data_IF_270717015865
#
_entry.id   IF_270717015865
#
_cell.length_a   1.000
_cell.length_b   1.000
_cell.length_c   1.000
_cell.angle_alpha   90.00
_cell.angle_beta   90.00
_cell.angle_gamma   90.00
#
_symmetry.space_group_name_H-M   'P 1'
#
loop_
_entity.id
_entity.type
_entity.pdbx_description
1 polymer ?
#
# COMPACT_ATOMS: atom_id res chain seq x y z
N UNK A 1 1.85 8.94 21.73
CA UNK A 1 1.53 10.14 20.90
C UNK A 1 0.14 9.61 20.36
N UNK A 2 -1.16 10.75 20.00
CA UNK A 2 -2.10 9.90 19.52
C UNK A 2 -1.35 10.03 17.61
N UNK A 3 -2.19 9.19 16.08
CA UNK A 3 -1.64 9.19 14.87
C UNK A 3 -1.88 10.59 14.39
N UNK A 4 -3.11 11.17 15.17
CA UNK A 4 -3.67 12.55 13.64
C UNK A 4 -2.62 14.04 14.20
N UNK A 5 -2.28 13.67 16.07
CA UNK A 5 -1.09 14.36 15.97
C UNK A 5 -0.15 14.60 15.74
N UNK A 6 0.43 13.15 15.37
CA UNK A 6 2.04 12.53 14.89
C UNK A 6 1.98 13.24 13.45
N UNK A 7 0.36 13.56 12.49
CA UNK A 7 0.51 13.36 11.57
C UNK A 7 0.37 15.08 11.23
N UNK A 8 -0.19 15.92 12.15
CA UNK A 8 0.16 17.51 11.90
C UNK A 8 1.64 18.06 12.67
N UNK A 9 1.95 17.21 13.68
CA UNK A 9 3.20 17.51 13.90
C UNK A 9 4.62 17.32 12.53
N UNK A 10 3.70 16.45 12.19
CA UNK A 10 5.22 15.90 10.40
C UNK A 10 4.51 17.13 9.67
N UNK A 11 3.68 17.35 9.32
CA UNK A 11 3.25 18.74 8.74
C UNK A 11 4.37 20.12 8.75
N UNK A 12 3.96 20.48 10.26
CA UNK A 12 5.06 21.45 10.78
C UNK A 12 5.92 21.37 10.52
N UNK A 13 6.71 20.34 11.06
CA UNK A 13 8.30 19.94 10.76
C UNK A 13 8.46 19.85 9.39
N UNK A 14 8.13 19.44 8.50
CA UNK A 14 7.88 18.75 6.96
C UNK A 14 8.01 20.62 6.59
N UNK A 15 7.31 22.03 6.95
CA UNK A 15 7.16 22.86 6.49
C UNK A 15 8.35 24.00 7.23
N UNK A 16 8.87 23.49 8.14
CA UNK A 16 10.16 24.14 8.68
C UNK A 16 11.48 23.55 8.83
N UNK A 17 11.24 22.35 7.51
CA UNK A 17 12.54 21.91 7.12
C UNK A 17 13.41 21.34 8.54
N UNK A 18 12.74 20.59 9.63
CA UNK A 18 13.08 20.61 10.69
C UNK A 18 14.18 18.56 10.85
N UNK A 19 15.12 18.55 10.12
CA UNK A 19 15.01 16.69 9.49
C UNK A 19 15.10 16.37 10.96
N UNK A 20 15.72 16.20 12.02
CA UNK A 20 15.77 15.99 13.37
C UNK A 20 14.39 15.44 14.03
N UNK A 21 13.69 15.97 13.96
CA UNK A 21 12.35 16.19 14.11
C UNK A 21 11.06 14.90 13.32
N UNK A 22 11.35 15.37 11.69
CA UNK A 22 11.10 14.32 11.26
C UNK A 22 11.24 13.42 10.42
N UNK A 23 12.48 13.14 11.39
CA UNK A 23 12.91 11.33 12.09
C UNK A 23 12.43 10.65 12.88
N UNK A 24 12.04 11.47 14.08
CA UNK A 24 11.23 10.97 15.43
C UNK A 24 10.03 11.22 14.94
N UNK A 25 9.26 12.08 14.34
CA UNK A 25 7.74 11.88 14.22
C UNK A 25 7.62 10.51 13.09
N UNK A 26 8.37 10.43 12.14
CA UNK A 26 8.39 9.44 11.42
C UNK A 26 8.28 7.75 11.90
N UNK A 27 9.69 7.87 12.71
CA UNK A 27 9.93 6.68 13.57
C UNK A 27 8.19 6.24 14.78
N UNK A 28 7.72 7.24 15.01
CA UNK A 28 6.28 7.28 15.87
C UNK A 28 5.40 6.58 14.62
N UNK A 29 4.97 7.62 13.99
CA UNK A 29 4.12 7.29 12.96
C UNK A 29 3.94 5.69 12.60
N UNK A 30 5.34 5.08 12.16
CA UNK A 30 5.57 3.59 11.68
C UNK A 30 5.10 2.66 12.80
N UNK A 31 5.89 3.39 14.18
CA UNK A 31 5.01 2.55 15.29
C UNK A 31 3.49 2.80 15.92
N UNK A 32 3.19 3.52 14.67
CA UNK A 32 1.70 3.83 15.56
C UNK A 32 0.45 3.39 14.33
N UNK A 33 0.74 3.41 13.35
CA UNK A 33 -0.18 3.80 12.32
C UNK A 33 -1.02 2.18 12.42
N UNK A 34 -2.03 1.83 12.73
CA UNK A 34 -3.00 0.54 12.48
C UNK A 34 -2.98 0.24 10.99
N UNK A 35 -3.12 -0.72 10.32
CA UNK A 35 -3.48 -1.37 9.07
C UNK A 35 -4.51 -0.71 8.60
N UNK A 36 -5.66 -0.26 9.33
CA UNK A 36 -6.31 0.21 8.36
C UNK A 36 -6.74 1.74 8.07
N UNK A 37 -5.12 2.39 8.92
CA UNK A 37 -5.00 3.91 8.00
C UNK A 37 -4.11 4.22 7.33
N UNK A 38 -2.90 2.49 7.14
CA UNK A 38 -2.02 2.79 6.73
C UNK A 38 -1.97 3.15 5.39
N UNK A 39 -2.75 3.17 4.15
CA UNK A 39 -2.82 3.47 2.91
C UNK A 39 -2.95 5.38 2.92
N UNK A 40 -4.15 5.77 4.11
CA UNK A 40 -4.84 6.67 3.96
C UNK A 40 -2.90 7.77 4.68
N UNK A 41 -2.37 7.32 5.34
CA UNK A 41 -0.82 7.99 5.96
C UNK A 41 -0.26 8.02 5.38
N UNK A 42 -0.06 6.62 4.46
CA UNK A 42 1.31 6.32 2.94
C UNK A 42 0.67 7.83 2.00
N UNK A 43 -0.60 8.13 1.48
CA UNK A 43 -0.88 8.94 0.24
C UNK A 43 -0.48 10.93 0.89
N UNK A 44 -0.71 10.82 2.50
CA UNK A 44 -0.45 11.74 3.43
C UNK A 44 1.39 12.11 3.35
N UNK A 45 1.74 11.28 3.31
CA UNK A 45 3.42 11.21 3.53
C UNK A 45 4.26 11.30 1.91
N UNK A 46 3.42 10.55 1.19
CA UNK A 46 3.99 11.11 -0.46
C UNK A 46 4.52 12.39 -0.82
N UNK A 47 3.55 13.49 -0.63
CA UNK A 47 3.21 14.66 -0.69
C UNK A 47 4.58 15.50 -0.12
N UNK A 48 4.80 15.16 1.30
CA UNK A 48 5.32 15.75 2.57
C UNK A 48 6.71 15.27 2.74
N UNK A 49 6.95 13.96 3.01
CA UNK A 49 8.11 13.29 3.43
C UNK A 49 8.31 12.31 2.76
N UNK A 50 8.58 11.86 1.67
CA UNK A 50 9.32 10.74 0.61
C UNK A 50 9.72 9.81 1.53
N UNK A 51 10.50 10.16 2.21
CA UNK A 51 11.05 8.49 3.11
C UNK A 51 10.44 7.79 3.44
N UNK A 52 9.54 8.78 4.49
CA UNK A 52 8.76 7.81 5.40
C UNK A 52 7.40 7.45 4.50
N UNK A 53 7.70 8.04 3.31
CA UNK A 53 6.05 7.21 2.08
C UNK A 53 6.88 6.21 2.06
N UNK A 54 7.96 5.75 1.71
CA UNK A 54 8.94 4.50 1.28
C UNK A 54 8.90 3.94 2.19
N UNK A 55 9.08 4.17 3.30
CA UNK A 55 8.86 2.92 5.06
C UNK A 55 7.56 2.80 5.05
N UNK A 56 7.13 3.42 4.90
CA UNK A 56 5.08 2.78 4.85
C UNK A 56 4.93 1.77 3.39
N UNK A 57 5.26 2.11 2.54
CA UNK A 57 5.05 1.43 1.42
C UNK A 57 5.68 -0.34 1.78
N UNK A 58 6.84 -0.42 2.25
CA UNK A 58 7.68 -1.28 2.63
C UNK A 58 6.76 -1.86 3.68
N UNK A 59 5.72 -1.19 4.53
CA UNK A 59 4.84 -1.57 5.51
C UNK A 59 3.51 -2.48 4.76
N UNK A 60 3.16 -1.81 3.83
CA UNK A 60 1.99 -2.41 2.96
C UNK A 60 2.19 -3.66 2.30
N UNK A 61 3.52 -3.73 1.83
CA UNK A 61 3.69 -4.91 1.13
C UNK A 61 3.89 -6.07 1.76
N UNK A 62 4.42 -6.04 3.31
CA UNK A 62 4.63 -7.14 4.31
C UNK A 62 3.10 -7.45 4.88
N UNK A 63 2.57 -6.34 5.72
CA UNK A 63 1.46 -6.26 6.15
C UNK A 63 -0.03 -6.69 5.03
N UNK A 64 0.18 -6.35 4.00
CA UNK A 64 -0.89 -6.53 2.72
C UNK A 64 -2.10 -7.57 3.61
N UNK A 65 -1.65 -9.18 3.81
CA UNK A 65 -3.33 -9.52 3.98
C UNK A 65 -3.89 -8.79 5.20
N UNK A 66 -3.27 -8.33 6.03
CA UNK A 66 -4.02 -7.28 6.60
C UNK A 66 -5.11 -6.39 6.28
N UNK A 67 -4.68 -6.18 5.29
CA UNK A 67 -5.08 -4.68 4.17
C UNK A 67 -6.60 -4.96 3.80
N UNK A 68 -6.05 -6.50 3.01
CA UNK A 68 -7.27 -7.25 1.94
C UNK A 68 -8.59 -7.45 3.73
N UNK A 69 -7.93 -8.12 4.61
CA UNK A 69 -8.79 -8.24 5.21
C UNK A 69 -10.13 -7.17 5.69
N UNK A 70 -9.30 -6.14 5.95
CA UNK A 70 -10.14 -4.52 6.14
C UNK A 70 -10.48 -3.85 5.17
N UNK A 71 -10.65 -4.54 3.62
CA UNK A 71 -11.26 -4.09 2.41
C UNK A 71 -10.60 -3.02 2.09
N UNK A 72 -9.97 -2.01 2.76
CA UNK A 72 -9.17 -0.81 2.93
C UNK A 72 -8.16 -0.47 1.45
N UNK A 73 -8.01 -2.20 0.90
CA UNK A 73 -7.36 -1.91 -0.50
C UNK A 73 -7.76 -1.34 -1.47
N UNK A 74 -9.11 -1.12 -1.19
CA UNK A 74 -9.47 -0.07 -2.34
C UNK A 74 -9.31 1.43 -2.65
N UNK A 75 -8.87 1.95 -1.91
CA UNK A 75 -8.40 3.27 -1.38
C UNK A 75 -7.38 3.38 -2.45
N UNK A 76 -6.29 2.11 -2.83
CA UNK A 76 -5.02 2.36 -3.50
C UNK A 76 -5.18 2.47 -5.33
N UNK A 77 -4.13 3.51 -5.61
CA UNK A 77 -4.31 3.50 -7.20
C UNK A 77 -4.15 2.57 -8.09
N UNK A 78 -4.56 2.81 -9.34
CA UNK A 78 -4.19 1.40 -10.21
C UNK A 78 -2.56 0.97 -10.57
N UNK A 79 -2.08 2.38 -10.62
CA UNK A 79 -0.41 2.27 -10.83
C UNK A 79 0.13 1.61 -9.33
N UNK A 80 -0.18 1.74 -8.27
CA UNK A 80 0.09 1.16 -7.01
C UNK A 80 -0.08 -0.35 -6.57
N UNK A 81 -1.46 -0.83 -6.98
CA UNK A 81 -1.81 -2.16 -7.12
C UNK A 81 -0.68 -3.10 -8.27
N UNK A 82 -0.49 -2.34 -9.20
CA UNK A 82 0.58 -2.81 -10.43
C UNK A 82 1.19 -2.78 -9.69
N UNK A 83 1.97 -1.91 -8.85
CA UNK A 83 3.41 -2.17 -8.83
C UNK A 83 3.51 -3.26 -7.52
N UNK A 84 2.47 -3.45 -6.62
CA UNK A 84 2.12 -4.43 -5.54
C UNK A 84 2.12 -5.57 -6.39
N UNK A 85 1.28 -5.87 -6.99
CA UNK A 85 1.50 -7.34 -7.74
C UNK A 85 2.47 -7.77 -8.48
N UNK A 86 3.49 -6.89 -8.75
CA UNK A 86 4.75 -6.88 -9.17
C UNK A 86 6.08 -6.94 -8.18
N UNK A 87 5.70 -6.70 -6.70
CA UNK A 87 6.50 -6.86 -5.76
C UNK A 87 6.60 -8.57 -5.48
N UNK A 88 7.89 -8.72 -5.15
CA UNK A 88 8.16 -9.69 -4.83
C UNK A 88 7.70 -10.18 -3.60
N UNK A 89 7.93 -9.25 -2.60
CA UNK A 89 7.80 -9.36 -1.07
C UNK A 89 6.44 -9.10 -0.63
N UNK A 90 5.14 -9.39 -1.42
CA UNK A 90 3.56 -9.19 -1.17
C UNK A 90 3.32 -10.50 -1.09
N UNK A 91 2.95 -10.08 0.40
CA UNK A 91 2.64 -11.21 1.82
C UNK A 91 1.22 -11.48 1.14
N UNK A 92 0.60 -12.39 0.15
CA UNK A 92 -0.73 -13.03 -0.21
C UNK A 92 -0.69 -14.23 -0.68
N UNK A 93 -1.88 -14.76 -0.01
CA UNK A 93 -2.34 -15.80 -1.22
C UNK A 93 -2.74 -15.76 -2.49
N UNK A 94 -2.48 -16.78 -3.31
CA UNK A 94 -2.16 -16.52 -4.86
C UNK A 94 -4.25 -16.56 -5.06
N UNK A 95 -4.82 -16.92 -4.21
CA UNK A 95 -6.36 -17.33 -4.61
C UNK A 95 -6.94 -15.75 -3.73
N UNK A 96 -6.58 -15.23 -3.21
CA UNK A 96 -6.85 -14.06 -2.37
C UNK A 96 -6.42 -13.06 -3.60
N UNK A 97 -4.84 -13.09 -4.16
CA UNK A 97 -5.11 -12.16 -4.96
C UNK A 97 -6.05 -11.90 -6.75
N UNK A 98 -5.82 -13.00 -7.22
CA UNK A 98 -7.06 -13.00 -8.14
C UNK A 98 -8.57 -12.18 -7.42
N UNK A 99 -9.21 -12.88 -6.32
CA UNK A 99 -10.48 -12.12 -5.87
C UNK A 99 -10.53 -10.78 -5.35
N UNK A 100 -9.08 -9.90 -4.60
CA UNK A 100 -8.95 -9.13 -4.36
C UNK A 100 -8.66 -8.15 -5.64
N UNK A 101 -7.89 -8.53 -6.97
CA UNK A 101 -7.95 -7.62 -8.06
C UNK A 101 -10.02 -7.52 -8.08
N UNK A 102 -10.52 -8.73 -8.55
CA UNK A 102 -12.18 -8.63 -9.16
C UNK A 102 -12.52 -7.71 -8.38
N UNK A 103 -12.22 -8.06 -6.92
CA UNK A 103 -13.01 -6.88 -6.37
C UNK A 103 -12.75 -5.41 -6.20
N UNK A 104 -11.47 -5.36 -6.38
CA UNK A 104 -10.85 -3.69 -6.58
C UNK A 104 -11.39 -3.49 -7.93
N UNK A 105 -11.38 -4.01 -8.75
CA UNK A 105 -12.06 -3.39 -10.47
C UNK A 105 -13.54 -2.95 -10.42
N UNK A 106 -14.14 -4.25 -9.57
CA UNK A 106 -15.91 -3.76 -9.54
C UNK A 106 -15.99 -3.02 -8.63
N UNK A 107 -15.40 -2.53 -7.17
CA UNK A 107 -15.07 -1.34 -6.44
C UNK A 107 -14.59 -0.02 -7.34
N UNK A 108 -13.77 -0.55 -8.19
CA UNK A 108 -13.54 0.78 -9.03
C UNK A 108 -13.98 1.42 -10.26
N UNK A 109 -15.44 0.25 -11.04
CA UNK A 109 -16.10 0.21 -12.36
C UNK A 109 -16.55 1.57 -11.91
N UNK A 110 -16.76 2.21 -11.05
CA UNK A 110 -17.56 3.54 -10.59
C UNK A 110 -16.77 4.68 -10.40
N UNK A 111 -15.62 4.33 -9.94
CA UNK A 111 -14.73 5.95 -9.08
C UNK A 111 -14.14 6.04 -10.31
N UNK A 112 -14.12 5.93 -11.64
CA UNK A 112 -13.35 7.07 -12.53
C UNK A 112 -11.76 6.49 -13.27
N UNK A 113 -11.30 5.92 -12.22
CA UNK A 113 -9.90 5.06 -12.70
C UNK A 113 -9.85 4.26 -13.45
N UNK A 114 -9.17 4.78 -14.29
CA UNK A 114 -8.90 3.66 -15.11
C UNK A 114 -8.54 2.00 -15.11
N UNK A 115 -9.22 1.13 -15.70
CA UNK A 115 -9.53 -0.13 -15.32
C UNK A 115 -8.76 -1.01 -16.54
N UNK A 116 -8.42 -0.72 -17.12
CA UNK A 116 -8.11 -1.43 -18.47
C UNK A 116 -7.06 -1.94 -18.62
N UNK A 117 -5.92 -1.87 -17.45
CA UNK A 117 -4.76 -2.22 -17.44
C UNK A 117 -4.76 -3.40 -16.57
N UNK A 118 -5.33 -3.15 -15.55
CA UNK A 118 -5.67 -4.03 -14.29
C UNK A 118 -6.55 -5.57 -15.37
N UNK A 119 -7.78 -5.05 -16.17
CA UNK A 119 -8.75 -6.03 -16.69
C UNK A 119 -7.57 -6.68 -17.77
N UNK A 120 -6.51 -6.33 -18.56
CA UNK A 120 -5.47 -7.38 -19.44
C UNK A 120 -4.74 -7.75 -18.70
N UNK A 121 -4.34 -7.68 -17.09
CA UNK A 121 -3.56 -8.13 -16.72
C UNK A 121 -4.00 -9.31 -16.01
N UNK A 122 -5.78 -9.47 -15.64
CA UNK A 122 -6.53 -10.56 -15.04
C UNK A 122 -6.65 -11.67 -15.78
N UNK A 123 -7.34 -10.57 -17.38
CA UNK A 123 -7.52 -11.67 -18.95
C UNK A 123 -6.12 -12.75 -19.19
N UNK A 124 -4.85 -12.33 -19.10
CA UNK A 124 -3.77 -13.10 -18.91
C UNK A 124 -3.54 -13.38 -17.99
N UNK A 125 -3.54 -13.47 -16.61
CA UNK A 125 -3.19 -14.06 -15.37
C UNK A 125 -4.44 -15.52 -15.09
N UNK A 126 -4.15 -16.58 -15.79
CA UNK A 126 -4.97 -17.79 -14.73
C UNK A 126 -4.88 -18.25 -13.89
N UNK A 127 -6.00 -18.58 -13.02
CA UNK A 127 -5.78 -18.74 -11.45
C UNK A 127 -4.44 -19.04 -10.96
N UNK A 128 -3.74 -20.34 -12.38
CA UNK A 128 -2.83 -21.34 -11.64
C UNK A 128 -1.45 -20.15 -11.47
N UNK A 129 -1.10 -19.58 -12.28
CA UNK A 129 0.03 -18.46 -12.37
C UNK A 129 0.36 -17.57 -11.75
N UNK A 130 -0.94 -16.10 -11.18
CA UNK A 130 -0.94 -15.47 -10.43
C UNK A 130 -0.43 -13.97 -11.14
N UNK A 131 0.01 -12.71 -11.14
CA UNK A 131 0.19 -11.95 -11.44
C UNK A 131 2.20 -11.83 -11.61
N UNK A 132 2.34 -12.41 -10.64
CA UNK A 132 3.87 -12.13 -10.35
C UNK A 132 4.54 -13.24 -11.35
N UNK A 133 5.31 -12.21 -12.62
CA UNK A 133 5.94 -13.31 -13.78
C UNK A 133 7.27 -13.80 -13.07
N UNK A 134 8.01 -13.31 -12.48
CA UNK A 134 8.89 -13.14 -12.07
C UNK A 134 9.24 -14.73 -11.16
N UNK A 135 7.98 -15.83 -11.34
CA UNK A 135 8.73 -16.98 -10.23
C UNK A 135 7.69 -17.02 -9.29
N UNK A 136 8.59 -17.43 -7.59
CA UNK A 136 7.63 -18.11 -6.62
C UNK A 136 8.03 -16.69 -5.64
N UNK A 137 7.12 -16.44 -5.36
CA UNK A 137 7.19 -15.10 -4.30
C UNK A 137 7.49 -15.76 -2.62
N UNK A 138 8.96 -14.98 -2.39
CA UNK A 138 9.39 -15.21 -1.39
C UNK A 138 8.68 -14.96 0.29
N UNK A 139 8.38 -16.24 0.49
CA UNK A 139 7.26 -15.76 2.11
C UNK A 139 8.68 -14.96 2.75
N UNK A 140 8.13 -13.73 3.18
CA UNK A 140 8.51 -12.72 4.70
C UNK A 140 9.34 -13.70 5.11
N UNK A 141 10.59 -14.03 5.36
CA UNK A 141 11.55 -14.37 6.58
C UNK A 141 11.57 -13.02 7.83
N UNK A 142 10.64 -14.28 8.47
CA UNK A 142 9.96 -13.57 9.70
C UNK A 142 11.01 -12.85 10.86
#
# INVERSE_FOLDING_TARGET
MDLDKALEMLDMAAYLIIEPVLEVISNIIVKTVPASKLLAVYHKAENRHPSLAQRLWNMIVREFDKLILNETFIELREEELCKLLQDKHLNIRRNDETSMVRSWIEANKWNGNCVEHLQSALAKATDDTGFYDGGIRLPNSV
#
